data_IF_952349499954
#
_entry.id   IF_952349499954
#
_cell.length_a   1.000
_cell.length_b   1.000
_cell.length_c   1.000
_cell.angle_alpha   90.00
_cell.angle_beta   90.00
_cell.angle_gamma   90.00
#
_symmetry.space_group_name_H-M   'P 1'
#
loop_
_entity.id
_entity.type
_entity.pdbx_description
1 polymer ?
#
# COMPACT_ATOMS: atom_id res chain seq x y z
N UNK A 1 -15.95 -17.96 0.19
CA UNK A 1 -14.29 -17.64 -0.25
C UNK A 1 -15.20 -17.11 -1.86
N UNK A 2 -13.92 -16.50 -1.35
CA UNK A 2 -13.76 -15.64 -2.55
C UNK A 2 -12.70 -15.95 -3.12
N UNK A 3 -12.65 -15.81 -4.55
CA UNK A 3 -11.76 -16.52 -5.85
C UNK A 3 -10.44 -15.39 -5.98
N UNK A 4 -9.36 -15.88 -5.79
CA UNK A 4 -8.56 -15.19 -6.09
C UNK A 4 -7.42 -16.02 -7.07
N UNK A 5 -6.92 -15.03 -8.36
CA UNK A 5 -5.92 -15.14 -9.19
C UNK A 5 -4.17 -14.70 -8.77
N UNK A 6 -3.42 -16.24 -8.61
CA UNK A 6 -2.25 -15.40 -8.23
C UNK A 6 -1.29 -15.92 -9.42
N UNK A 7 -0.66 -14.86 -9.63
CA UNK A 7 0.81 -14.30 -10.72
C UNK A 7 1.73 -14.14 -10.18
N UNK A 8 2.67 -15.09 -10.55
CA UNK A 8 4.08 -14.79 -9.78
C UNK A 8 4.79 -15.56 -10.87
N UNK A 9 5.95 -15.25 -11.39
CA UNK A 9 6.89 -16.02 -12.18
C UNK A 9 7.65 -17.32 -12.19
N UNK A 10 8.34 -16.45 -10.27
CA UNK A 10 9.07 -17.95 -9.63
C UNK A 10 7.81 -19.06 -9.17
N UNK A 11 8.30 -19.99 -9.54
CA UNK A 11 7.81 -21.72 -9.41
C UNK A 11 7.25 -21.99 -8.24
N UNK A 12 8.48 -21.43 -7.31
CA UNK A 12 8.53 -21.95 -5.88
C UNK A 12 7.55 -21.26 -4.99
N UNK A 13 7.22 -19.37 -5.22
CA UNK A 13 7.18 -18.89 -4.78
C UNK A 13 5.59 -18.78 -5.26
N UNK A 14 4.98 -19.28 -6.72
CA UNK A 14 3.57 -19.18 -7.05
C UNK A 14 2.82 -20.50 -6.33
N UNK A 15 3.73 -21.87 -6.11
CA UNK A 15 2.92 -22.90 -5.41
C UNK A 15 2.76 -22.40 -4.27
N UNK A 16 4.40 -22.00 -3.18
CA UNK A 16 3.63 -21.77 -2.09
C UNK A 16 2.10 -20.64 -1.36
N UNK A 17 2.77 -19.71 -2.31
CA UNK A 17 1.65 -18.60 -2.09
C UNK A 17 -0.04 -19.64 -2.59
N UNK A 18 0.00 -20.02 -3.61
CA UNK A 18 -1.17 -20.96 -4.07
C UNK A 18 -1.60 -21.95 -2.80
N UNK A 19 -0.99 -22.51 -2.06
CA UNK A 19 -1.09 -23.04 -1.21
C UNK A 19 -1.29 -23.12 0.32
N UNK A 20 -0.66 -22.00 0.63
CA UNK A 20 -1.27 -21.37 1.84
C UNK A 20 -2.04 -20.08 1.81
N UNK A 21 -2.66 -19.85 0.39
CA UNK A 21 -3.62 -18.79 0.75
C UNK A 21 -4.47 -18.81 1.74
N UNK A 22 -5.19 -19.66 2.01
CA UNK A 22 -6.33 -19.67 3.23
C UNK A 22 -5.72 -20.05 4.13
N UNK A 23 -4.60 -20.65 4.53
CA UNK A 23 -4.10 -19.94 6.09
C UNK A 23 -3.90 -18.51 6.54
N UNK A 24 -3.25 -17.97 4.86
CA UNK A 24 -3.44 -16.39 5.65
C UNK A 24 -4.38 -15.40 6.01
N UNK A 25 -5.22 -16.11 5.02
CA UNK A 25 -6.58 -14.95 5.02
C UNK A 25 -7.69 -16.10 4.59
N UNK A 26 -8.42 -17.04 5.35
CA UNK A 26 -9.27 -17.71 5.49
C UNK A 26 -11.14 -17.35 4.23
N UNK A 27 -10.89 -15.97 3.94
CA UNK A 27 -11.47 -15.65 3.17
C UNK A 27 -11.17 -15.81 1.68
N UNK A 28 -10.21 -16.18 1.06
CA UNK A 28 -9.54 -16.51 0.18
C UNK A 28 -9.67 -17.74 -0.23
N UNK A 29 -10.03 -17.92 -1.68
CA UNK A 29 -9.32 -19.81 -1.84
C UNK A 29 -8.38 -19.50 -3.15
N UNK A 30 -7.43 -19.85 -3.58
CA UNK A 30 -6.78 -20.21 -4.88
C UNK A 30 -7.40 -20.53 -5.83
N UNK A 31 -8.01 -19.76 -6.99
CA UNK A 31 -8.50 -20.10 -7.69
C UNK A 31 -7.99 -20.59 -9.14
N UNK A 32 -7.09 -20.29 -9.63
CA UNK A 32 -5.83 -20.46 -10.41
C UNK A 32 -4.86 -19.54 -10.54
N UNK A 33 -3.50 -20.24 -11.39
CA UNK A 33 -2.49 -19.69 -10.88
C UNK A 33 -2.23 -18.97 -12.58
N UNK A 34 -1.13 -18.41 -12.80
CA UNK A 34 -0.76 -17.67 -13.59
C UNK A 34 0.93 -17.12 -13.57
N UNK A 35 2.12 -17.55 -14.76
CA UNK A 35 3.33 -17.06 -14.71
C UNK A 35 3.88 -15.80 -15.36
N UNK A 36 2.68 -15.13 -15.95
CA UNK A 36 2.92 -13.73 -15.97
C UNK A 36 1.96 -12.91 -16.40
N UNK A 37 1.55 -11.63 -16.64
CA UNK A 37 0.86 -10.75 -16.81
C UNK A 37 -0.45 -11.01 -17.59
N UNK A 38 0.66 -11.22 -19.36
CA UNK A 38 -0.65 -11.79 -20.56
C UNK A 38 -1.40 -13.29 -20.13
N UNK A 39 -0.79 -14.18 -19.62
CA UNK A 39 -1.14 -15.04 -19.12
C UNK A 39 -2.49 -14.87 -18.11
N UNK A 40 -2.56 -13.97 -16.81
CA UNK A 40 -3.55 -13.93 -15.92
C UNK A 40 -4.59 -13.18 -16.89
N UNK A 41 -4.24 -12.06 -17.60
CA UNK A 41 -5.09 -11.40 -18.60
C UNK A 41 -6.44 -12.27 -19.08
N UNK A 42 -5.74 -13.30 -20.05
CA UNK A 42 -6.53 -14.38 -20.64
C UNK A 42 -7.27 -15.12 -19.78
N UNK A 43 -6.83 -15.69 -18.22
CA UNK A 43 -7.68 -16.12 -17.80
C UNK A 43 -8.77 -15.29 -17.08
N UNK A 44 -8.41 -14.07 -16.64
CA UNK A 44 -9.39 -13.12 -15.94
C UNK A 44 -10.47 -12.30 -17.20
N UNK A 45 -10.33 -13.18 -18.63
CA UNK A 45 -11.29 -12.61 -19.45
C UNK A 45 -12.38 -13.73 -19.83
N UNK A 46 -11.18 -14.96 -19.12
CA UNK A 46 -12.41 -16.37 -19.33
C UNK A 46 -13.28 -17.01 -18.12
N UNK A 47 -12.63 -16.13 -17.14
CA UNK A 47 -13.70 -17.00 -15.72
C UNK A 47 -13.70 -15.35 -14.75
N UNK A 48 -14.47 -15.65 -13.43
CA UNK A 48 -14.38 -14.20 -13.19
C UNK A 48 -13.59 -14.94 -11.55
N UNK A 49 -12.71 -13.87 -11.26
CA UNK A 49 -12.40 -13.35 -9.98
C UNK A 49 -12.33 -12.59 -9.30
N UNK A 50 -12.41 -12.69 -7.75
CA UNK A 50 -12.84 -11.66 -6.66
C UNK A 50 -11.42 -11.01 -6.72
N UNK A 51 -10.19 -11.64 -6.87
CA UNK A 51 -9.21 -10.80 -6.56
C UNK A 51 -7.80 -10.91 -7.47
N UNK A 52 -6.79 -10.41 -7.40
CA UNK A 52 -5.34 -10.95 -7.83
C UNK A 52 -4.12 -10.58 -6.68
N UNK A 53 -3.62 -11.44 -6.42
CA UNK A 53 -2.12 -11.29 -6.04
C UNK A 53 -1.01 -11.48 -7.06
N UNK A 54 -0.39 -10.63 -7.50
CA UNK A 54 0.63 -10.60 -8.38
C UNK A 54 1.79 -10.04 -8.11
N UNK A 55 3.22 -10.34 -8.61
CA UNK A 55 4.23 -10.21 -8.62
C UNK A 55 4.54 -8.93 -9.63
N UNK A 56 5.05 -7.72 -9.40
CA UNK A 56 5.44 -6.05 -10.03
C UNK A 56 6.20 -7.07 -11.36
N UNK A 57 7.59 -7.60 -11.04
CA UNK A 57 8.37 -8.22 -12.24
C UNK A 57 8.00 -9.33 -12.77
N UNK A 58 7.73 -9.80 -13.61
CA UNK A 58 7.32 -10.91 -14.83
C UNK A 58 7.71 -10.68 -16.00
N UNK A 59 8.26 -11.76 -17.18
CA UNK A 59 8.63 -12.05 -17.98
C UNK A 59 7.16 -11.52 -18.95
N UNK A 60 7.60 -10.99 -20.31
CA UNK A 60 6.51 -11.10 -21.31
C UNK A 60 5.13 -9.70 -20.75
N UNK A 61 4.71 -9.78 -19.44
CA UNK A 61 3.82 -9.12 -19.23
C UNK A 61 4.19 -8.42 -17.25
N UNK A 62 4.67 -7.57 -17.16
CA UNK A 62 4.53 -7.16 -15.54
C UNK A 62 3.33 -6.91 -15.03
N UNK A 63 2.96 -6.70 -13.63
CA UNK A 63 1.96 -7.02 -12.91
C UNK A 63 1.23 -5.70 -12.87
N UNK A 64 2.23 -4.57 -13.32
CA UNK A 64 1.60 -3.19 -13.67
C UNK A 64 0.85 -2.68 -14.56
N UNK A 65 1.55 -3.87 -15.51
CA UNK A 65 0.77 -3.50 -17.19
C UNK A 65 -0.47 -4.33 -16.97
N UNK A 66 -0.40 -5.32 -16.23
CA UNK A 66 -1.33 -6.30 -16.07
C UNK A 66 -2.84 -5.03 -15.66
N UNK A 67 -2.29 -4.83 -14.34
CA UNK A 67 -2.94 -3.77 -13.60
C UNK A 67 -3.60 -2.70 -14.88
N UNK A 68 -2.42 -1.75 -15.27
CA UNK A 68 -3.20 -0.84 -16.02
C UNK A 68 -4.51 -1.22 -17.40
N UNK A 69 -4.03 -2.38 -17.71
CA UNK A 69 -5.09 -3.39 -18.84
C UNK A 69 -6.40 -3.69 -18.11
N UNK A 70 -6.30 -3.98 -17.08
CA UNK A 70 -7.33 -4.39 -16.49
C UNK A 70 -8.36 -2.83 -15.98
N UNK A 71 -7.63 -1.54 -15.62
CA UNK A 71 -8.45 -1.07 -15.89
C UNK A 71 -8.89 -0.10 -16.82
N UNK A 72 -8.26 0.24 -17.71
CA UNK A 72 -8.80 0.59 -19.30
C UNK A 72 -9.85 -0.24 -19.53
N UNK A 73 -10.23 -1.58 -18.96
CA UNK A 73 -11.37 -2.48 -19.57
C UNK A 73 -12.24 -2.04 -18.27
N UNK A 74 -11.98 -0.94 -17.72
CA UNK A 74 -13.12 -0.61 -16.77
C UNK A 74 -13.47 -1.84 -15.75
N UNK A 75 -12.18 -2.99 -15.33
CA UNK A 75 -12.34 -3.76 -14.64
C UNK A 75 -11.95 -3.41 -13.11
N UNK A 76 -12.34 -3.23 -12.16
CA UNK A 76 -12.17 -2.86 -11.21
C UNK A 76 -12.27 -4.09 -10.02
N UNK A 77 -11.04 -4.76 -10.03
CA UNK A 77 -10.87 -6.15 -9.25
C UNK A 77 -10.07 -5.20 -8.26
N UNK A 78 -10.08 -5.95 -7.39
CA UNK A 78 -8.75 -5.63 -6.29
C UNK A 78 -7.62 -6.35 -6.48
N UNK A 79 -6.56 -5.42 -6.48
CA UNK A 79 -4.54 -6.26 -7.12
C UNK A 79 -4.43 -5.94 -5.63
N UNK A 80 -3.43 -7.11 -5.17
CA UNK A 80 -2.27 -6.93 -4.39
C UNK A 80 -0.86 -7.01 -5.03
N UNK A 81 0.04 -6.20 -4.92
CA UNK A 81 1.00 -6.54 -5.41
C UNK A 81 2.24 -7.13 -4.91
N UNK A 82 2.83 -8.13 -5.01
CA UNK A 82 4.38 -8.21 -4.27
C UNK A 82 5.76 -8.00 -4.81
N UNK A 83 6.61 -7.13 -4.62
CA UNK A 83 7.81 -6.53 -5.31
C UNK A 83 8.85 -6.83 -4.33
N UNK A 84 10.09 -7.58 -4.88
CA UNK A 84 11.18 -7.47 -4.48
C UNK A 84 12.36 -6.48 -4.48
N UNK A 85 11.76 -5.39 -4.59
CA UNK A 85 12.43 -4.04 -5.02
C UNK A 85 11.74 -2.92 -4.39
N UNK A 86 12.43 -2.21 -3.69
CA UNK A 86 11.86 -0.66 -2.75
C UNK A 86 11.71 0.22 -4.12
N UNK A 87 11.30 0.09 -5.17
CA UNK A 87 11.16 0.87 -6.07
C UNK A 87 10.21 1.71 -5.77
N UNK A 88 10.37 3.25 -5.66
CA UNK A 88 9.25 4.67 -5.43
C UNK A 88 8.45 4.46 -6.70
N UNK A 89 9.15 4.04 -8.07
CA UNK A 89 8.28 4.41 -9.20
C UNK A 89 6.89 3.52 -8.99
N UNK A 90 7.24 2.25 -8.61
CA UNK A 90 6.47 1.37 -8.77
C UNK A 90 5.06 1.30 -7.68
N UNK A 91 5.63 1.87 -6.73
CA UNK A 91 4.45 2.51 -5.41
C UNK A 91 3.58 3.64 -6.07
N UNK A 92 4.37 4.12 -6.60
CA UNK A 92 3.67 5.74 -6.85
C UNK A 92 2.31 5.41 -8.39
N UNK A 93 2.96 4.19 -9.49
CA UNK A 93 2.29 3.35 -10.35
C UNK A 93 0.93 2.57 -9.70
N UNK A 94 1.29 1.80 -8.74
CA UNK A 94 -0.04 1.08 -8.20
C UNK A 94 -0.87 1.95 -7.46
N UNK A 95 -0.64 3.41 -6.55
CA UNK A 95 -1.63 4.52 -6.29
C UNK A 95 -2.39 4.85 -7.69
N UNK A 96 -1.85 5.20 -9.02
CA UNK A 96 -2.31 5.77 -9.92
C UNK A 96 -3.38 4.45 -10.59
N UNK A 97 -3.43 3.00 -10.15
CA UNK A 97 -3.62 2.20 -10.31
C UNK A 97 -4.84 1.74 -9.49
N UNK A 98 -5.22 2.15 -8.32
CA UNK A 98 -5.80 2.39 -7.72
C UNK A 98 -5.90 0.26 -7.26
N UNK A 99 -4.23 0.31 -7.15
CA UNK A 99 -4.20 -1.15 -6.51
C UNK A 99 -4.41 -1.20 -4.80
N UNK A 100 -4.47 -2.42 -4.42
CA UNK A 100 -5.16 -2.34 -3.22
C UNK A 100 -4.17 -2.06 -1.68
N UNK A 101 -2.94 -3.23 -2.69
CA UNK A 101 -1.91 -2.55 -1.68
C UNK A 101 -0.92 -3.00 -2.01
N UNK A 102 0.56 -2.98 -1.49
CA UNK A 102 2.17 -3.29 -2.39
C UNK A 102 2.49 -3.70 -1.20
N UNK A 103 3.02 -5.07 -0.92
CA UNK A 103 3.94 -5.39 -0.25
C UNK A 103 5.25 -5.65 -0.83
N UNK A 104 6.45 -5.91 0.17
CA UNK A 104 8.12 -5.58 -0.26
C UNK A 104 8.34 -7.46 0.29
N UNK A 105 9.15 -7.66 -0.68
CA UNK A 105 9.47 -8.95 -0.61
C UNK A 105 10.74 -9.02 0.66
N UNK A 106 11.60 -9.51 1.10
CA UNK A 106 10.24 -11.10 1.93
C UNK A 106 8.86 -10.38 2.72
N UNK A 107 8.41 -11.49 2.58
CA UNK A 107 6.72 -10.82 2.72
C UNK A 107 6.89 -11.88 4.15
N UNK A 108 6.54 -10.65 4.80
CA UNK A 108 5.77 -10.52 6.09
C UNK A 108 4.70 -11.58 6.08
N UNK A 109 4.09 -12.47 7.17
CA UNK A 109 3.12 -13.63 6.61
C UNK A 109 1.68 -12.42 7.37
N UNK A 110 2.17 -11.14 8.37
CA UNK A 110 1.23 -10.46 8.87
C UNK A 110 0.84 -9.65 8.51
N UNK A 111 1.46 -8.94 7.46
CA UNK A 111 1.22 -7.95 6.62
C UNK A 111 0.80 -8.13 5.43
N UNK A 112 0.75 -9.80 5.01
CA UNK A 112 0.07 -10.15 4.11
C UNK A 112 -1.40 -10.53 3.77
N UNK A 113 -1.71 -11.23 5.28
CA UNK A 113 -2.91 -11.42 6.05
C UNK A 113 -3.23 -10.30 6.08
N UNK A 114 -2.62 -9.25 6.58
CA UNK A 114 -3.89 -7.60 7.08
C UNK A 114 -4.34 -7.22 4.93
N UNK A 115 -3.22 -7.15 3.95
CA UNK A 115 -3.76 -6.93 3.04
C UNK A 115 -4.76 -7.72 2.23
N UNK A 116 -4.57 -9.29 2.26
CA UNK A 116 -5.41 -10.01 1.81
C UNK A 116 -7.40 -9.65 2.29
N UNK A 117 -6.96 -9.52 4.28
CA UNK A 117 -8.47 -9.22 4.77
C UNK A 117 -8.82 -7.32 4.14
N UNK A 118 -8.17 -6.89 3.93
CA UNK A 118 -8.55 -5.82 2.87
C UNK A 118 -8.89 -5.74 1.52
N UNK A 119 -8.05 -6.36 0.74
CA UNK A 119 -8.61 -7.02 -0.52
C UNK A 119 -10.03 -7.56 -0.57
N UNK A 120 -10.33 -8.56 0.86
CA UNK A 120 -11.41 -9.05 0.91
C UNK A 120 -12.73 -8.06 1.27
N UNK A 121 -12.54 -7.06 2.35
CA UNK A 121 -12.94 -5.98 1.79
C UNK A 121 -13.60 -5.09 0.74
N UNK A 122 -12.91 -5.42 0.02
CA UNK A 122 -12.91 -4.34 -1.80
C UNK A 122 -13.97 -5.51 -2.60
N UNK A 123 -13.45 -6.59 -2.42
CA UNK A 123 -14.42 -7.72 -3.24
C UNK A 123 -15.49 -7.57 -2.95
N UNK A 124 -16.32 -7.69 -1.36
CA UNK A 124 -17.58 -7.44 -1.01
C UNK A 124 -18.05 -6.50 -1.48
N UNK A 125 -17.42 -5.20 -1.41
CA UNK A 125 -17.67 -4.04 -2.19
C UNK A 125 -18.37 -3.87 -2.99
N UNK A 126 -17.40 -4.53 -4.18
CA UNK A 126 -17.58 -4.77 -5.68
C UNK A 126 -18.77 -5.36 -5.80
N UNK A 127 -19.19 -6.65 -5.34
CA UNK A 127 -20.04 -7.50 -5.55
C UNK A 127 -21.28 -6.52 -5.02
N UNK A 128 -21.55 -5.90 -3.89
CA UNK A 128 -22.86 -5.05 -3.54
C UNK A 128 -22.72 -4.34 -4.49
N UNK A 129 -22.01 -3.64 -5.09
CA UNK A 129 -22.19 -2.13 -6.30
C UNK A 129 -22.90 -3.36 -7.44
N UNK A 130 -22.42 -4.20 -8.06
CA UNK A 130 -23.35 -5.23 -8.81
C UNK A 130 -24.47 -5.45 -8.52
N UNK A 131 -24.90 -5.41 -7.25
CA UNK A 131 -26.36 -5.85 -7.11
C UNK A 131 -27.13 -5.05 -5.55
N UNK A 132 -27.52 -4.03 -5.47
CA UNK A 132 -28.16 -2.86 -4.77
C UNK A 132 -27.30 -1.60 -4.59
N UNK A 133 -27.99 -0.64 -4.89
CA UNK A 133 -28.05 0.88 -4.41
C UNK A 133 -28.15 0.87 -3.30
N UNK A 134 -27.92 1.15 -1.95
CA UNK A 134 -28.51 1.64 -0.93
C UNK A 134 -27.67 2.66 -0.06
N UNK A 135 -27.87 3.76 0.23
CA UNK A 135 -28.17 5.02 1.19
C UNK A 135 -27.63 4.32 2.36
N UNK A 136 -26.63 4.77 3.04
CA UNK A 136 -26.89 5.38 4.90
C UNK A 136 -25.45 4.09 5.23
N UNK A 137 -24.51 5.66 5.99
CA UNK A 137 -23.64 5.41 6.84
C UNK A 137 -22.75 6.70 6.10
N UNK A 138 -22.77 7.16 6.27
CA UNK A 138 -21.70 8.89 5.87
C UNK A 138 -21.27 9.40 6.87
N UNK A 139 -22.14 9.48 8.20
CA UNK A 139 -21.92 10.66 9.07
C UNK A 139 -21.14 9.75 10.45
N UNK A 140 -21.00 8.43 10.74
CA UNK A 140 -20.38 8.13 11.87
C UNK A 140 -18.30 7.57 11.13
N UNK A 141 -18.39 7.74 10.12
CA UNK A 141 -17.29 7.48 8.90
C UNK A 141 -15.69 8.02 9.31
N UNK A 142 -16.43 9.70 8.74
CA UNK A 142 -15.53 10.97 8.58
C UNK A 142 -15.11 11.55 10.44
N UNK A 143 -15.35 10.97 11.16
CA UNK A 143 -14.62 11.11 12.43
C UNK A 143 -13.22 10.16 13.25
N UNK A 144 -13.68 8.87 12.15
CA UNK A 144 -12.56 7.67 12.90
C UNK A 144 -11.37 7.82 11.77
N UNK A 145 -11.64 8.56 10.35
CA UNK A 145 -10.07 8.98 9.29
C UNK A 145 -9.61 10.09 10.22
N UNK A 146 -10.38 11.45 10.76
CA UNK A 146 -10.11 12.45 11.84
C UNK A 146 -9.33 11.92 12.55
N UNK A 147 -9.57 11.30 13.88
CA UNK A 147 -8.90 10.77 14.67
C UNK A 147 -7.64 10.07 14.46
N UNK A 148 -7.51 8.83 13.48
CA UNK A 148 -6.30 8.57 12.96
C UNK A 148 -5.44 9.12 12.69
N UNK A 149 -5.70 10.33 11.79
CA UNK A 149 -4.61 11.13 11.11
C UNK A 149 -4.43 12.11 12.22
N UNK A 150 -4.93 12.80 13.68
CA UNK A 150 -4.57 13.16 14.44
C UNK A 150 -3.75 12.33 15.26
N UNK A 151 -3.86 11.33 15.54
CA UNK A 151 -2.86 10.27 16.30
C UNK A 151 -1.65 9.77 15.47
N UNK A 152 -1.93 10.01 14.23
CA UNK A 152 -1.06 10.18 13.16
C UNK A 152 0.13 11.29 13.42
N UNK A 153 -0.22 12.34 13.32
CA UNK A 153 0.46 13.74 13.32
C UNK A 153 0.58 13.82 14.69
N UNK A 154 0.33 13.53 15.92
CA UNK A 154 0.91 13.49 16.80
C UNK A 154 2.13 12.61 17.32
N UNK A 155 2.09 11.23 16.90
CA UNK A 155 3.03 10.33 16.99
C UNK A 155 4.20 9.38 16.13
N UNK A 156 3.36 10.71 14.98
CA UNK A 156 4.33 10.10 13.60
C UNK A 156 5.69 9.75 13.78
N UNK A 157 6.64 10.22 15.14
CA UNK A 157 8.06 10.26 15.29
C UNK A 157 8.68 8.54 16.25
N UNK A 158 7.31 8.48 16.60
CA UNK A 158 7.35 6.90 17.12
C UNK A 158 7.10 5.72 16.47
N UNK A 159 7.12 4.46 16.65
CA UNK A 159 7.28 3.59 15.64
C UNK A 159 5.61 2.76 15.97
N UNK A 160 4.50 3.50 15.22
CA UNK A 160 3.90 3.38 14.81
C UNK A 160 2.97 2.67 13.94
N UNK A 161 2.18 2.09 14.05
CA UNK A 161 1.78 0.50 12.97
C UNK A 161 0.25 0.81 12.70
N UNK A 162 -0.25 0.35 11.49
CA UNK A 162 -1.56 0.62 11.52
C UNK A 162 -2.55 0.07 12.54
N UNK A 163 -2.04 -1.42 12.51
CA UNK A 163 -2.65 -1.78 13.65
C UNK A 163 -2.16 -1.22 15.02
N UNK A 164 -1.25 -0.98 15.83
CA UNK A 164 -1.17 -0.01 17.08
C UNK A 164 -2.68 1.11 17.18
N UNK A 165 -2.74 1.68 15.71
CA UNK A 165 -3.43 3.10 15.59
C UNK A 165 -4.97 2.11 15.56
N UNK A 166 -5.18 1.22 15.40
CA UNK A 166 -6.79 0.92 14.99
C UNK A 166 -6.91 0.23 16.50
N UNK A 167 -6.21 -0.26 17.10
CA UNK A 167 -6.18 -0.19 18.39
C UNK A 167 -6.58 0.08 19.77
N UNK A 168 -5.93 1.75 18.74
CA UNK A 168 -5.96 2.65 19.91
C UNK A 168 -7.82 3.43 19.65
N UNK A 169 -8.10 3.19 18.68
CA UNK A 169 -9.28 3.67 17.83
C UNK A 169 -10.68 2.70 18.20
N UNK A 170 -9.95 1.34 18.51
CA UNK A 170 -11.21 0.68 19.04
C UNK A 170 -11.83 -0.41 17.97
N UNK A 171 -11.25 -0.27 16.45
CA UNK A 171 -11.34 -0.89 15.24
C UNK A 171 -10.58 -1.90 14.83
N UNK A 172 -10.80 -2.66 13.92
CA UNK A 172 -9.97 -3.60 13.30
C UNK A 172 -8.87 -2.71 12.71
N UNK A 173 -7.52 -3.38 11.93
CA UNK A 173 -6.59 -2.37 11.01
C UNK A 173 -7.03 -2.68 9.75
N UNK A 174 -8.03 -3.45 9.40
CA UNK A 174 -8.55 -3.93 8.46
C UNK A 174 -9.38 -2.95 7.86
N UNK A 175 -10.40 -3.00 8.84
CA UNK A 175 -11.48 -1.64 8.80
C UNK A 175 -10.91 -0.23 8.78
N UNK A 176 -9.86 -0.37 9.67
CA UNK A 176 -9.34 1.20 9.49
C UNK A 176 -8.39 1.40 8.17
N UNK A 177 -8.07 0.62 7.62
CA UNK A 177 -6.85 0.80 6.55
C UNK A 177 -8.20 0.94 5.22
N UNK A 178 -9.36 0.25 5.44
CA UNK A 178 -10.23 0.67 4.16
C UNK A 178 -10.82 1.74 4.30
N UNK A 179 -11.37 2.05 5.26
CA UNK A 179 -11.85 3.81 5.26
C UNK A 179 -10.80 4.50 5.26
N UNK A 180 -9.31 4.42 5.91
CA UNK A 180 -8.57 5.62 5.52
C UNK A 180 -8.55 5.82 3.89
N UNK A 181 -8.16 4.55 3.24
CA UNK A 181 -7.70 4.56 2.04
C UNK A 181 -8.85 5.34 0.90
N UNK A 182 -10.37 5.03 1.62
CA UNK A 182 -11.41 5.31 0.69
C UNK A 182 -11.84 7.06 0.71
N UNK A 183 -10.97 7.51 2.23
CA UNK A 183 -11.51 8.99 2.46
C UNK A 183 -10.44 9.76 2.61
N UNK A 184 -9.10 9.00 2.38
CA UNK A 184 -7.55 9.89 2.07
C UNK A 184 -7.18 9.92 0.73
N UNK A 185 -7.28 8.98 0.05
CA UNK A 185 -7.02 8.28 -1.45
C UNK A 185 -5.80 7.81 -1.16
N UNK A 186 -5.43 7.91 0.01
CA UNK A 186 -3.77 7.05 0.08
C UNK A 186 -3.48 6.20 1.52
N UNK A 187 -2.91 5.03 1.13
CA UNK A 187 -2.60 4.29 2.50
C UNK A 187 -2.34 5.31 3.67
N UNK A 188 -2.72 4.16 5.13
CA UNK A 188 -1.93 4.60 6.48
C UNK A 188 -0.35 5.19 5.97
N UNK A 189 0.58 4.06 5.37
CA UNK A 189 1.81 4.07 5.19
C UNK A 189 2.41 4.95 4.46
N UNK A 190 1.46 5.52 3.57
CA UNK A 190 2.35 6.63 2.33
C UNK A 190 1.58 7.57 3.36
N UNK A 191 0.66 8.09 4.09
CA UNK A 191 0.08 8.99 4.65
C UNK A 191 2.03 9.39 6.04
N UNK A 192 1.81 8.51 6.68
CA UNK A 192 2.60 8.77 7.74
C UNK A 192 4.36 8.79 6.78
N UNK A 193 4.66 8.18 5.94
CA UNK A 193 5.16 9.04 5.27
C UNK A 193 5.55 10.57 4.68
N UNK A 194 4.40 10.52 4.14
CA UNK A 194 4.20 12.15 3.53
C UNK A 194 4.50 12.85 4.60
N UNK A 195 4.18 12.76 6.20
CA UNK A 195 4.13 13.43 7.52
C UNK A 195 5.53 13.66 7.83
N UNK A 196 5.91 12.51 7.84
CA UNK A 196 7.80 12.57 8.16
C UNK A 196 8.56 13.13 7.30
N UNK A 197 8.30 13.28 6.00
CA UNK A 197 9.12 14.05 4.96
C UNK A 197 8.71 15.35 5.15
N UNK A 198 7.44 15.99 4.84
CA UNK A 198 6.79 17.27 5.38
C UNK A 198 7.69 17.61 6.43
N UNK A 199 7.99 17.21 7.88
CA UNK A 199 8.26 17.03 9.06
C UNK A 199 10.07 17.42 8.98
N UNK A 200 10.58 16.48 8.05
CA UNK A 200 11.84 16.51 7.92
C UNK A 200 12.67 17.54 7.22
N UNK A 201 11.62 17.84 6.04
CA UNK A 201 12.01 19.32 5.24
C UNK A 201 11.67 20.53 5.95
N UNK A 202 10.93 20.79 7.11
CA UNK A 202 11.09 21.88 7.82
C UNK A 202 12.30 22.08 9.36
N UNK A 203 12.30 20.66 9.61
CA UNK A 203 13.96 20.81 10.41
C UNK A 203 15.03 20.83 9.86
N UNK A 204 15.32 20.43 8.36
CA UNK A 204 16.05 20.58 7.63
C UNK A 204 16.95 22.39 7.30
N UNK A 205 15.46 22.97 6.72
CA UNK A 205 14.96 24.37 6.98
C UNK A 205 15.43 25.45 7.75
N UNK A 206 14.76 25.26 9.27
CA UNK A 206 14.79 26.05 10.57
C UNK A 206 15.70 25.85 11.63
N UNK A 207 16.34 24.31 11.44
CA UNK A 207 17.53 23.94 12.34
C UNK A 207 18.80 23.56 12.07
N UNK A 208 19.78 23.50 12.68
CA UNK A 208 20.73 23.23 12.16
C UNK A 208 21.61 21.59 12.67
N UNK A 209 20.38 20.48 12.60
CA UNK A 209 20.21 19.40 13.24
C UNK A 209 20.97 18.80 11.95
N UNK A 210 21.62 18.20 12.93
CA UNK A 210 22.34 16.55 11.85
C UNK A 210 21.68 15.74 11.20
N UNK A 211 21.85 15.47 9.95
CA UNK A 211 21.02 14.53 9.30
C UNK A 211 20.36 13.77 10.23
N UNK A 212 21.76 12.56 11.31
CA UNK A 212 20.93 11.86 11.53
C UNK A 212 20.28 12.28 13.10
N UNK A 213 20.31 13.25 13.31
CA UNK A 213 19.26 13.70 14.75
C UNK A 213 17.96 14.43 14.03
N UNK A 214 17.71 14.55 12.69
CA UNK A 214 16.34 15.04 12.11
C UNK A 214 16.14 13.35 11.80
N UNK A 215 16.51 12.07 11.58
CA UNK A 215 16.23 11.14 11.13
C UNK A 215 15.54 10.34 12.31
N UNK A 216 16.06 10.36 13.49
CA UNK A 216 15.60 9.70 14.84
C UNK A 216 14.34 10.96 15.33
N UNK A 217 14.63 11.95 15.06
CA UNK A 217 12.99 12.94 15.18
C UNK A 217 12.00 12.68 14.45
N UNK A 218 12.00 12.15 13.25
CA UNK A 218 11.09 11.96 12.30
C UNK A 218 10.96 10.82 12.33
N UNK A 219 11.12 9.49 13.06
CA UNK A 219 10.94 8.23 13.36
C UNK A 219 11.20 7.58 12.75
N UNK A 220 12.67 7.52 11.92
CA UNK A 220 13.50 6.41 11.13
C UNK A 220 14.52 6.23 12.01
N UNK A 221 14.91 4.54 12.08
CA UNK A 221 15.55 4.32 12.94
C UNK A 221 17.13 3.97 12.39
N UNK A 222 17.09 4.50 10.88
CA UNK A 222 18.12 4.04 10.06
C UNK A 222 18.26 6.08 9.60
N UNK A 223 19.66 6.51 9.95
CA UNK A 223 19.70 7.81 9.02
C UNK A 223 20.39 7.70 7.29
N UNK A 224 20.97 5.98 6.93
CA UNK A 224 21.00 5.73 5.88
C UNK A 224 19.79 5.51 5.10
N UNK A 225 18.45 4.71 5.71
CA UNK A 225 17.62 4.75 4.88
C UNK A 225 16.62 5.67 5.16
N UNK A 226 16.56 6.99 6.25
CA UNK A 226 16.22 8.01 5.95
C UNK A 226 16.31 8.74 4.51
N UNK A 227 18.02 9.26 4.13
CA UNK A 227 18.86 9.55 3.54
C UNK A 227 18.00 9.22 1.89
N UNK A 228 17.86 7.73 1.65
CA UNK A 228 17.33 7.18 0.94
C UNK A 228 16.21 7.23 0.16
N UNK A 229 15.27 7.36 1.27
CA UNK A 229 13.94 8.16 1.55
C UNK A 229 13.73 9.13 0.86
N UNK A 230 14.15 9.65 1.51
CA UNK A 230 14.32 11.55 1.30
C UNK A 230 14.65 11.48 0.15
N UNK A 231 15.70 11.10 -0.54
CA UNK A 231 16.01 11.96 -1.98
C UNK A 231 14.95 11.20 -2.91
N UNK A 232 14.31 9.53 -2.50
CA UNK A 232 13.47 9.44 -3.12
C UNK A 232 12.00 10.30 -3.07
N UNK A 233 11.49 10.72 -2.02
CA UNK A 233 10.89 11.84 -1.80
C UNK A 233 11.13 13.35 -2.78
N UNK A 234 12.10 13.73 -2.50
CA UNK A 234 12.20 15.11 -2.84
C UNK A 234 13.26 15.37 -3.96
N UNK A 235 13.93 14.24 -4.31
CA UNK A 235 14.73 14.22 -5.59
C UNK A 235 15.66 14.96 -5.58
N UNK A 236 16.39 14.92 -4.03
CA UNK A 236 18.03 15.29 -3.60
C UNK A 236 18.28 15.30 -2.38
N UNK A 237 19.32 14.68 -2.05
CA UNK A 237 19.84 14.22 -0.73
C UNK A 237 19.02 15.05 0.11
N UNK A 238 19.16 15.10 1.71
CA UNK A 238 19.48 16.14 2.62
C UNK A 238 20.01 17.04 2.61
N UNK A 239 21.21 16.95 2.25
CA UNK A 239 22.31 17.82 2.82
C UNK A 239 21.98 18.81 1.96
N UNK A 240 21.86 18.68 0.32
CA UNK A 240 21.48 19.66 -0.89
C UNK A 240 19.82 20.06 -0.72
N UNK A 241 19.38 19.63 -0.23
CA UNK A 241 18.04 20.24 0.40
C UNK A 241 18.03 21.60 0.75
N UNK A 242 18.91 21.21 2.14
CA UNK A 242 19.30 22.58 3.12
C UNK A 242 20.22 23.72 2.48
N UNK A 243 20.82 23.25 1.56
CA UNK A 243 21.83 24.11 1.30
C UNK A 243 20.74 24.71 0.28
N UNK A 244 20.05 24.24 -1.16
CA UNK A 244 18.70 24.59 -1.60
C UNK A 244 18.09 25.68 -1.11
N UNK A 245 18.06 25.80 0.02
CA UNK A 245 16.71 26.92 0.95
C UNK A 245 17.57 27.70 1.53
N UNK A 246 18.93 27.11 1.89
CA UNK A 246 19.37 28.65 2.32
C UNK A 246 20.41 29.62 1.14
N UNK A 247 20.26 29.29 -0.25
CA UNK A 247 20.26 30.47 -1.22
C UNK A 247 18.97 30.54 -1.75
N UNK A 248 18.04 30.66 -1.32
CA UNK A 248 16.93 31.52 -1.86
C UNK A 248 16.55 32.76 -0.45
N UNK A 249 17.32 33.40 -1.49
CA UNK A 249 16.48 34.54 -0.65
C UNK A 249 15.17 35.14 -0.01
N UNK A 250 14.77 35.44 0.86
CA UNK A 250 13.27 36.13 1.37
C UNK A 250 12.51 36.98 0.00
#
# INVERSE_FOLDING_TARGET
MYRALIVEDEDLMRDYLAANLTNFCPEWETADIACDGAEALEKLQKENFDGVLTDIRMPVMDGLEMARSLREQKKNIPILTLSGYDEFDYARTAVRLNISDYLLKPIDEEELSAALSLMAIQAASNQREQGISISMQASAKNGLVQKAQEYILTHYADPISLTSVAEELGVTAAYLSTVFHREMGSSYSQTLLRIRMEKAAALLSDTQLKVREIAQAVGFPSAKHFTYVFGQYFHCSPVEFRTRKASMPL
#
